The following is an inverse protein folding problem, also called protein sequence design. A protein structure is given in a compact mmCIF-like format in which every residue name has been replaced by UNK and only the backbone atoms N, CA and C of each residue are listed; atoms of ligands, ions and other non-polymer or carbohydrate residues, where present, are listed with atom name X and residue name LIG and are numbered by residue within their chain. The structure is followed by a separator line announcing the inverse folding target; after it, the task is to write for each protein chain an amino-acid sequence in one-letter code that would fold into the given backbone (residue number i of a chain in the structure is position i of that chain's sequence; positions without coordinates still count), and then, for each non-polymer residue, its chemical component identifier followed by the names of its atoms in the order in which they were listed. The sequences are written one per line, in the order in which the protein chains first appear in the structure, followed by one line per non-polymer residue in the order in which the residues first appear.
data_IF_274463983514
#
_entry.id   IF_274463983514
#
_cell.length_a   1.000
_cell.length_b   1.000
_cell.length_c   1.000
_cell.angle_alpha   90.00
_cell.angle_beta   90.00
_cell.angle_gamma   90.00
#
_symmetry.space_group_name_H-M   'P 1'
#
loop_
_entity.id
_entity.type
_entity.pdbx_description
1 polymer ?
#
# COMPACT_ATOMS: atom_id res chain seq x y z
N UNK A 1 23.32 8.28 8.19
CA UNK A 1 23.23 9.52 8.11
C UNK A 1 21.77 10.31 8.83
N UNK A 2 21.79 11.05 9.68
CA UNK A 2 20.68 11.68 10.83
C UNK A 2 19.91 12.40 9.47
N UNK A 3 18.31 11.62 9.88
CA UNK A 3 17.61 12.37 8.83
C UNK A 3 17.39 13.95 9.20
N UNK A 4 16.91 14.86 8.87
CA UNK A 4 16.53 16.32 9.28
C UNK A 4 14.86 15.46 9.95
N UNK A 5 14.58 16.62 11.05
CA UNK A 5 13.33 16.03 11.22
C UNK A 5 12.45 18.17 11.30
N UNK A 6 11.30 17.76 11.37
CA UNK A 6 10.58 18.87 11.82
C UNK A 6 9.95 18.95 13.09
N UNK A 7 9.57 19.55 14.23
CA UNK A 7 9.29 19.29 15.63
C UNK A 7 8.32 20.82 15.59
N UNK A 8 7.17 19.87 15.99
CA UNK A 8 5.77 21.07 16.58
C UNK A 8 5.25 20.50 17.63
N UNK A 9 4.91 21.77 18.21
CA UNK A 9 3.87 21.36 19.52
C UNK A 9 2.35 20.47 19.28
N UNK A 10 1.94 19.61 20.02
CA UNK A 10 0.95 19.07 19.25
C UNK A 10 -0.63 19.77 19.96
N UNK A 11 -1.14 20.23 18.48
CA UNK A 11 -2.46 20.55 18.16
C UNK A 11 -3.45 20.15 17.33
N UNK A 12 -4.68 20.23 17.39
CA UNK A 12 -5.89 19.83 16.32
C UNK A 12 -5.39 20.53 15.01
N UNK A 13 -4.88 21.89 15.37
CA UNK A 13 -4.68 22.41 14.09
C UNK A 13 -3.69 21.81 12.69
N UNK A 14 -2.34 21.33 13.48
CA UNK A 14 -1.47 20.43 13.21
C UNK A 14 -1.31 19.02 12.49
N UNK A 15 -2.59 18.41 12.93
CA UNK A 15 -2.81 16.91 12.54
C UNK A 15 -4.12 17.56 11.77
N UNK A 16 -4.85 18.33 11.47
CA UNK A 16 -5.83 18.50 10.33
C UNK A 16 -4.31 19.37 9.12
N UNK A 17 -3.50 19.09 9.45
CA UNK A 17 -2.14 19.27 7.96
C UNK A 17 -1.84 17.82 7.30
N UNK A 18 -2.08 16.93 8.21
CA UNK A 18 -2.10 15.48 7.67
C UNK A 18 -2.45 14.91 6.96
N UNK A 19 -1.58 14.90 5.59
CA UNK A 19 -1.69 14.36 4.41
C UNK A 19 -1.57 12.55 4.34
N UNK A 20 -3.00 11.48 4.58
CA UNK A 20 -2.54 10.37 4.25
C UNK A 20 -1.40 10.18 3.43
N UNK A 21 -1.05 10.48 2.00
CA UNK A 21 0.39 10.30 1.42
C UNK A 21 1.73 10.84 2.26
N UNK A 22 1.75 11.60 3.39
CA UNK A 22 2.60 11.36 3.94
C UNK A 22 2.99 10.49 4.97
N UNK A 23 4.16 9.99 5.65
CA UNK A 23 4.18 8.75 6.83
C UNK A 23 3.50 9.37 8.03
N UNK A 24 2.98 8.15 9.02
CA UNK A 24 3.23 9.05 10.08
C UNK A 24 3.50 9.47 10.93
N UNK A 25 2.99 10.83 11.64
CA UNK A 25 4.24 11.87 12.51
C UNK A 25 4.32 10.69 13.83
N UNK A 26 5.56 10.89 14.55
CA UNK A 26 5.25 10.29 15.69
C UNK A 26 5.44 11.71 17.15
N UNK A 27 4.86 11.20 17.95
CA UNK A 27 4.70 12.03 19.24
C UNK A 27 5.79 11.64 19.77
N UNK A 28 6.48 12.61 20.32
CA UNK A 28 7.47 12.43 21.16
C UNK A 28 7.65 13.68 22.33
N UNK A 29 8.17 13.67 23.53
CA UNK A 29 8.42 14.22 24.62
C UNK A 29 9.72 14.55 25.17
N UNK A 30 9.91 15.88 25.71
CA UNK A 30 11.29 16.39 25.85
C UNK A 30 11.50 15.17 26.85
N UNK A 31 12.82 15.00 27.53
CA UNK A 31 13.30 13.94 28.77
C UNK A 31 12.59 15.48 29.80
N UNK A 32 13.03 16.52 29.91
CA UNK A 32 12.49 17.81 30.78
C UNK A 32 11.27 17.93 31.10
N UNK A 33 10.55 17.72 29.88
CA UNK A 33 8.97 18.01 30.40
C UNK A 33 8.56 16.60 29.93
N UNK A 34 8.50 15.85 30.31
CA UNK A 34 7.67 14.42 29.59
C UNK A 34 6.22 14.80 29.28
N UNK A 35 5.25 15.96 30.11
CA UNK A 35 4.44 15.55 29.86
C UNK A 35 3.70 16.63 28.49
N UNK A 36 4.83 17.26 27.98
CA UNK A 36 4.54 18.10 26.83
C UNK A 36 4.72 16.50 25.65
N UNK A 37 3.76 16.75 24.79
CA UNK A 37 3.73 16.39 23.62
C UNK A 37 3.97 17.07 22.27
N UNK A 38 4.83 16.60 21.29
CA UNK A 38 5.58 17.34 20.42
C UNK A 38 5.10 16.85 19.21
N UNK A 39 5.28 16.86 18.30
CA UNK A 39 4.95 15.84 16.44
C UNK A 39 5.66 15.94 16.20
N UNK A 40 6.71 15.28 15.81
CA UNK A 40 7.98 15.15 14.85
C UNK A 40 7.90 14.07 13.80
N UNK A 41 8.08 15.08 12.44
CA UNK A 41 8.16 14.67 11.07
C UNK A 41 9.35 14.79 10.54
N UNK A 42 9.69 13.34 9.92
CA UNK A 42 10.84 13.66 8.74
C UNK A 42 10.59 14.18 7.71
N UNK A 43 11.98 15.25 7.20
CA UNK A 43 11.73 16.20 6.62
C UNK A 43 13.23 15.60 5.51
N UNK A 44 12.91 15.35 4.35
CA UNK A 44 13.94 15.05 3.33
C UNK A 44 14.06 16.32 2.02
N UNK A 45 15.34 16.52 1.87
CA UNK A 45 16.12 17.58 1.04
C UNK A 45 16.59 16.88 -0.49
N UNK A 46 16.28 17.51 -1.37
CA UNK A 46 16.91 17.04 -2.64
C UNK A 46 17.65 18.41 -3.23
N UNK A 47 18.60 17.94 -4.38
CA UNK A 47 18.88 18.78 -5.16
C UNK A 47 17.72 19.22 -6.49
N UNK A 48 17.31 19.87 -6.47
CA UNK A 48 16.58 19.81 -8.06
C UNK A 48 17.57 20.46 -8.79
N UNK A 49 18.16 21.75 -8.48
CA UNK A 49 18.87 22.18 -9.73
C UNK A 49 20.31 22.06 -9.00
N UNK A 50 21.59 23.13 -9.38
CA UNK A 50 22.92 23.45 -8.69
C UNK A 50 22.48 24.47 -7.73
N UNK A 51 21.36 25.18 -7.52
CA UNK A 51 21.19 26.66 -6.60
C UNK A 51 19.81 26.01 -5.92
N UNK A 52 18.89 25.26 -6.47
CA UNK A 52 17.69 24.59 -5.98
C UNK A 52 17.48 23.66 -5.19
N UNK A 53 17.08 24.11 -3.88
CA UNK A 53 16.93 22.72 -3.02
C UNK A 53 15.33 22.40 -2.96
N UNK A 54 14.39 21.47 -2.74
CA UNK A 54 13.40 20.63 -2.19
C UNK A 54 13.52 20.16 -1.33
N UNK A 55 12.62 21.09 0.08
CA UNK A 55 12.45 20.58 1.44
C UNK A 55 11.09 19.75 0.94
N UNK A 56 10.24 18.64 1.70
CA UNK A 56 9.42 17.89 2.08
C UNK A 56 9.30 16.62 3.37
N UNK A 57 7.98 16.73 3.44
CA UNK A 57 8.09 15.43 4.52
C UNK A 57 8.23 14.13 4.10
N UNK A 58 8.52 13.54 4.37
CA UNK A 58 8.97 12.01 3.61
C UNK A 58 7.57 11.46 3.50
N UNK A 59 7.44 10.89 2.02
CA UNK A 59 5.92 10.19 1.77
C UNK A 59 6.00 8.84 2.21
N UNK A 60 5.04 8.47 2.27
CA UNK A 60 4.72 7.28 2.35
C UNK A 60 4.39 6.44 0.88
N UNK A 61 5.42 5.61 0.41
CA UNK A 61 5.07 5.26 -1.05
C UNK A 61 4.10 4.47 -1.01
N UNK A 62 4.05 3.24 0.06
CA UNK A 62 2.41 2.78 -0.36
C UNK A 62 1.68 3.84 -0.27
N UNK A 63 1.35 4.39 0.40
CA UNK A 63 -0.12 5.41 0.31
C UNK A 63 -0.19 5.98 -1.01
N UNK A 64 1.20 6.76 -1.55
CA UNK A 64 1.07 6.98 -2.98
C UNK A 64 0.07 6.16 -4.08
N UNK A 65 1.18 4.58 -3.89
CA UNK A 65 0.42 3.77 -4.75
C UNK A 65 -1.14 3.29 -4.62
N UNK A 66 -1.32 3.38 -3.16
CA UNK A 66 -2.95 3.11 -2.98
C UNK A 66 -3.48 4.85 -3.25
N UNK A 67 -3.28 5.73 -3.15
CA UNK A 67 -4.07 6.68 -3.66
C UNK A 67 -4.28 6.94 -5.24
N UNK A 68 -3.04 6.52 -6.02
CA UNK A 68 -3.05 5.87 -7.35
C UNK A 68 -4.16 5.37 -8.17
N UNK A 69 -4.57 3.98 -6.89
CA UNK A 69 -5.29 2.93 -7.28
C UNK A 69 -7.03 3.73 -7.19
N UNK A 70 -6.89 4.88 -5.90
CA UNK A 70 -8.29 4.74 -5.54
C UNK A 70 -8.96 5.88 -6.64
N UNK A 71 -8.86 6.61 -7.48
CA UNK A 71 -9.52 7.14 -8.28
C UNK A 71 -9.90 6.06 -9.53
N UNK A 72 -9.06 5.24 -9.81
CA UNK A 72 -9.19 4.62 -10.61
C UNK A 72 -10.22 3.77 -10.27
N UNK A 73 -10.00 3.07 -9.20
CA UNK A 73 -11.24 1.89 -8.36
C UNK A 73 -12.70 2.49 -8.22
N UNK A 74 -12.69 4.05 -8.12
CA UNK A 74 -14.31 4.66 -7.79
C UNK A 74 -14.29 4.58 -9.38
N UNK A 75 -13.81 4.97 -10.67
CA UNK A 75 -14.56 5.17 -12.04
C UNK A 75 -14.71 3.44 -12.47
N UNK A 76 -14.18 2.32 -12.13
CA UNK A 76 -14.39 1.05 -11.85
C UNK A 76 -15.92 1.12 -11.97
N UNK A 77 -16.22 1.84 -10.69
CA UNK A 77 -17.00 1.23 -9.98
C UNK A 77 -18.68 1.92 -10.69
N UNK A 78 -18.18 3.16 -11.37
CA UNK A 78 -19.58 3.38 -12.29
C UNK A 78 -19.31 2.79 -13.41
N UNK A 79 -18.24 2.68 -14.39
CA UNK A 79 -18.08 2.19 -15.39
C UNK A 79 -18.64 0.31 -15.54
N UNK A 80 -18.22 -0.50 -14.43
CA UNK A 80 -18.72 -1.51 -13.99
C UNK A 80 -20.68 -1.48 -14.24
N UNK A 81 -21.19 -0.68 -13.77
CA UNK A 81 -22.72 -0.58 -14.02
C UNK A 81 -22.79 0.34 -15.35
N UNK A 82 -22.34 1.09 -15.99
CA UNK A 82 -22.54 1.33 -17.10
C UNK A 82 -22.76 0.18 -18.27
N UNK A 83 -21.48 -0.66 -18.25
CA UNK A 83 -21.35 -2.02 -18.96
C UNK A 83 -22.67 -2.75 -18.82
N UNK A 84 -22.98 -2.94 -17.61
CA UNK A 84 -23.74 -4.18 -17.26
C UNK A 84 -25.55 -3.53 -18.16
N UNK A 85 -25.36 -2.09 -17.98
CA UNK A 85 -26.84 -1.52 -19.19
C UNK A 85 -26.43 -1.65 -20.56
N UNK A 86 -24.94 -1.50 -20.67
CA UNK A 86 -24.83 -1.43 -22.19
C UNK A 86 -25.32 -3.11 -22.71
N UNK A 87 -24.87 -4.00 -21.92
CA UNK A 87 -25.05 -5.71 -21.48
C UNK A 87 -26.96 -5.92 -21.91
N UNK A 88 -27.06 -5.31 -21.12
CA UNK A 88 -28.51 -5.46 -21.09
C UNK A 88 -29.40 -4.71 -22.22
N UNK A 89 -29.26 -3.13 -22.49
CA UNK A 89 -29.31 -2.47 -23.89
C UNK A 89 -29.33 -3.78 -25.14
N UNK A 90 -27.98 -3.81 -25.18
CA UNK A 90 -27.93 -4.97 -26.43
C UNK A 90 -28.57 -6.21 -26.01
N UNK A 91 -28.50 -6.99 -25.22
CA UNK A 91 -29.38 -8.33 -25.12
C UNK A 91 -31.38 -7.66 -26.01
N UNK A 92 -31.50 -6.48 -25.39
CA UNK A 92 -32.97 -6.67 -26.17
C UNK A 92 -33.37 -6.37 -27.49
N UNK A 93 -31.96 -6.02 -27.73
CA UNK A 93 -32.44 -5.32 -29.60
C UNK A 93 -31.54 -6.44 -30.34
N UNK A 94 -32.74 -6.76 -31.26
CA UNK A 94 -32.87 -7.55 -31.70
C UNK A 94 -31.84 -7.52 -33.79
N UNK A 95 -31.94 -6.46 -33.76
CA UNK A 95 -30.63 -5.58 -34.61
C UNK A 95 -29.48 -5.71 -35.12
N UNK A 96 -28.95 -5.89 -36.12
CA UNK A 96 -27.52 -5.75 -36.14
C UNK A 96 -26.75 -4.44 -35.90
N UNK A 97 -26.13 -4.47 -34.73
CA UNK A 97 -25.21 -3.20 -34.01
C UNK A 97 -24.52 -2.19 -35.00
N UNK A 98 -25.11 -0.94 -35.12
CA UNK A 98 -24.47 -0.10 -35.83
C UNK A 98 -22.97 0.04 -35.81
N UNK A 99 -22.26 0.06 -36.51
CA UNK A 99 -20.86 0.60 -36.79
C UNK A 99 -20.33 1.74 -35.53
N UNK A 100 -21.39 2.76 -35.67
CA UNK A 100 -20.74 4.06 -35.29
C UNK A 100 -20.71 3.41 -33.26
N UNK A 101 -22.23 2.71 -32.68
CA UNK A 101 -22.36 2.47 -31.69
C UNK A 101 -21.89 1.44 -31.18
N UNK A 102 -21.67 0.54 -31.64
CA UNK A 102 -20.81 -0.26 -31.17
C UNK A 102 -19.54 0.25 -31.10
N UNK A 103 -18.76 1.45 -31.62
CA UNK A 103 -17.35 1.72 -31.11
C UNK A 103 -17.82 2.60 -29.91
N UNK A 104 -18.55 3.33 -29.75
CA UNK A 104 -19.02 4.30 -28.63
C UNK A 104 -19.14 2.98 -27.20
N UNK A 105 -19.71 1.71 -27.29
CA UNK A 105 -19.59 0.48 -26.34
C UNK A 105 -18.43 0.22 -26.21
N UNK A 106 -17.26 0.03 -26.95
CA UNK A 106 -16.23 -0.47 -27.37
C UNK A 106 -15.41 0.66 -26.19
N UNK A 107 -15.70 1.73 -26.60
CA UNK A 107 -14.37 2.84 -25.69
C UNK A 107 -14.78 3.05 -24.25
N UNK A 108 -16.23 2.50 -23.87
CA UNK A 108 -16.45 2.06 -22.49
C UNK A 108 -15.72 0.85 -21.74
N UNK A 109 -15.42 0.01 -22.43
CA UNK A 109 -14.74 -0.76 -22.06
C UNK A 109 -13.75 -0.45 -22.18
N UNK A 110 -13.04 -0.26 -23.02
CA UNK A 110 -11.37 0.28 -22.84
C UNK A 110 -11.51 1.32 -21.84
N UNK A 111 -12.11 2.19 -21.37
CA UNK A 111 -12.34 2.95 -20.45
C UNK A 111 -12.21 2.29 -18.77
N UNK A 112 -12.77 1.22 -18.61
CA UNK A 112 -12.95 0.40 -18.05
C UNK A 112 -11.38 -0.59 -17.30
N UNK A 113 -11.14 -0.93 -18.74
CA UNK A 113 -9.87 -1.51 -18.65
C UNK A 113 -8.85 -1.15 -17.92
N UNK A 114 -8.56 -0.03 -18.66
CA UNK A 114 -7.50 1.01 -18.27
C UNK A 114 -8.00 1.35 -16.83
N UNK A 115 -8.76 1.59 -16.30
CA UNK A 115 -9.07 1.98 -14.62
C UNK A 115 -9.21 0.35 -14.08
N UNK A 116 -9.35 -0.75 -14.36
CA UNK A 116 -9.52 -2.33 -13.74
C UNK A 116 -7.90 -2.33 -14.10
N UNK A 117 -6.92 -2.19 -14.65
CA UNK A 117 -5.58 -2.59 -14.55
C UNK A 117 -4.97 -1.56 -13.75
N UNK A 118 -5.01 -0.18 -14.16
CA UNK A 118 -4.44 0.86 -12.89
C UNK A 118 -4.55 0.40 -11.51
N UNK A 119 -5.81 -0.17 -11.31
CA UNK A 119 -6.17 -0.29 -9.64
C UNK A 119 -5.53 -1.50 -9.15
N UNK A 120 -5.80 -2.73 -10.37
CA UNK A 120 -5.27 -3.85 -9.74
C UNK A 120 -3.90 -3.88 -9.74
N UNK A 121 -2.45 -3.15 -10.32
CA UNK A 121 -1.60 -3.10 -10.57
C UNK A 121 -1.07 -1.85 -9.51
N UNK A 122 -1.50 -1.26 -9.21
CA UNK A 122 -1.18 0.19 -7.90
C UNK A 122 -1.61 -0.37 -6.51
N UNK A 123 -2.80 -1.34 -6.55
CA UNK A 123 -2.82 -2.23 -5.03
C UNK A 123 -2.27 -3.04 -4.42
N UNK A 124 -1.87 -4.59 -5.79
CA UNK A 124 -0.70 -5.07 -5.42
C UNK A 124 0.69 -4.40 -5.26
N UNK A 125 0.53 -3.26 -6.21
CA UNK A 125 2.10 -2.91 -6.06
C UNK A 125 2.37 -2.16 -4.16
N UNK A 126 1.23 -1.71 -3.72
CA UNK A 126 1.12 -1.34 -2.60
C UNK A 126 1.47 -2.28 -1.41
N UNK A 127 0.85 -3.61 -1.52
CA UNK A 127 1.60 -4.75 -0.84
C UNK A 127 2.89 -5.02 -0.91
N UNK A 128 3.39 -5.10 -1.97
CA UNK A 128 5.18 -5.85 -2.40
C UNK A 128 6.36 -4.85 -1.48
N UNK A 129 5.41 -3.29 -2.05
CA UNK A 129 6.08 -2.31 -1.50
C UNK A 129 6.29 -2.45 0.08
N UNK A 130 5.19 -2.86 0.68
CA UNK A 130 4.51 -2.48 1.85
C UNK A 130 5.82 -3.84 2.63
N UNK A 131 5.18 -5.04 1.97
CA UNK A 131 6.20 -6.09 2.76
C UNK A 131 7.45 -5.93 2.57
N UNK A 132 8.24 -5.32 1.92
CA UNK A 132 9.74 -4.90 1.81
C UNK A 132 10.18 -3.96 3.04
N UNK A 133 9.21 -2.95 2.71
CA UNK A 133 9.48 -2.11 3.89
C UNK A 133 9.32 -2.26 5.59
N UNK A 134 8.34 -3.42 5.53
CA UNK A 134 7.87 -4.43 6.70
C UNK A 134 9.46 -5.06 6.95
N UNK A 135 10.03 -5.41 6.52
CA UNK A 135 11.39 -6.57 6.38
C UNK A 135 12.58 -5.59 7.07
N UNK A 136 12.75 -6.02 9.06
CA UNK A 136 14.20 -5.39 9.10
C UNK A 136 15.14 -5.38 8.46
N UNK A 137 16.26 -4.86 8.85
CA UNK A 137 17.49 -4.59 8.38
C UNK A 137 18.25 -5.77 8.55
N UNK A 138 18.22 -6.37 9.66
CA UNK A 138 19.23 -7.46 10.78
C UNK A 138 18.16 -8.79 10.72
N UNK A 139 16.78 -8.86 9.61
CA UNK A 139 16.18 -9.93 9.88
C UNK A 139 16.58 -11.06 8.93
N UNK A 140 16.68 -12.40 9.14
CA UNK A 140 17.25 -13.49 8.17
C UNK A 140 16.21 -14.62 8.23
N UNK A 141 16.00 -15.26 7.09
CA UNK A 141 14.80 -16.01 6.66
C UNK A 141 15.34 -17.01 6.26
N UNK A 142 14.74 -18.40 7.18
CA UNK A 142 15.70 -19.43 7.20
C UNK A 142 14.39 -20.37 6.54
N UNK A 143 14.52 -20.81 5.08
CA UNK A 143 14.09 -22.09 4.46
C UNK A 143 14.45 -23.57 4.58
N UNK A 144 14.31 -24.14 5.65
CA UNK A 144 14.77 -26.00 5.53
C UNK A 144 14.02 -26.20 4.76
N UNK A 145 15.01 -27.05 4.03
CA UNK A 145 13.97 -28.13 2.95
C UNK A 145 14.92 -29.85 3.26
N UNK A 146 14.57 -30.98 3.15
CA UNK A 146 15.11 -32.39 3.42
C UNK A 146 16.65 -32.00 3.25
N UNK A 147 16.91 -31.46 2.25
CA UNK A 147 18.42 -31.65 1.62
C UNK A 147 19.19 -30.36 2.09
N UNK A 148 18.59 -29.19 2.36
CA UNK A 148 19.31 -28.02 2.65
C UNK A 148 18.60 -26.95 3.52
N UNK A 149 19.29 -26.38 4.32
CA UNK A 149 18.81 -25.16 4.95
C UNK A 149 19.40 -23.90 4.13
N UNK A 150 18.95 -22.97 3.59
CA UNK A 150 19.10 -21.29 2.59
C UNK A 150 18.59 -20.71 3.67
N UNK A 151 19.55 -19.69 4.06
CA UNK A 151 19.62 -18.27 4.85
C UNK A 151 19.29 -16.91 4.06
N UNK A 152 18.25 -16.14 4.12
CA UNK A 152 17.86 -15.14 3.30
C UNK A 152 18.30 -13.94 3.89
N UNK A 153 19.39 -13.08 3.41
CA UNK A 153 19.30 -11.64 4.00
C UNK A 153 18.12 -10.52 3.92
N UNK A 154 18.03 -9.54 4.27
CA UNK A 154 17.04 -8.38 3.76
C UNK A 154 16.73 -8.44 1.99
N UNK A 155 17.74 -8.05 1.50
CA UNK A 155 17.69 -8.13 -0.01
C UNK A 155 17.57 -9.59 -0.74
N UNK A 156 17.73 -9.99 -0.16
CA UNK A 156 17.18 -12.02 -1.16
C UNK A 156 16.05 -11.55 -0.71
N UNK A 157 15.80 -11.05 0.65
CA UNK A 157 14.44 -11.55 0.64
C UNK A 157 13.40 -10.73 -0.21
N UNK A 158 13.63 -9.80 -0.44
CA UNK A 158 13.12 -8.54 -0.96
C UNK A 158 12.86 -9.10 -2.76
N UNK A 159 13.75 -9.60 -3.35
CA UNK A 159 13.93 -9.89 -4.65
C UNK A 159 13.76 -11.27 -4.92
N UNK A 160 14.22 -12.07 -4.07
CA UNK A 160 14.13 -13.46 -4.53
C UNK A 160 12.73 -14.60 -3.96
N UNK A 161 12.00 -13.85 -3.04
CA UNK A 161 11.22 -15.03 -1.86
C UNK A 161 9.96 -14.40 -2.63
N UNK A 162 8.83 -15.30 -2.56
CA UNK A 162 7.71 -15.51 -3.74
C UNK A 162 6.77 -13.96 -2.52
N UNK A 163 6.27 -13.17 -2.92
CA UNK A 163 4.84 -12.52 -2.22
C UNK A 163 4.17 -13.77 -1.52
N UNK A 164 3.92 -14.39 -1.52
CA UNK A 164 2.74 -15.67 -1.12
C UNK A 164 3.75 -15.84 0.26
N UNK A 165 4.95 -16.85 0.04
CA UNK A 165 5.43 -16.70 1.21
C UNK A 165 5.96 -15.43 2.12
N UNK A 166 6.18 -14.08 1.38
CA UNK A 166 6.19 -13.36 1.91
C UNK A 166 4.79 -13.43 3.29
N UNK A 167 3.93 -13.18 2.93
CA UNK A 167 2.22 -13.39 3.45
C UNK A 167 2.38 -14.03 4.27
N UNK A 168 2.40 -15.53 3.95
CA UNK A 168 2.21 -16.41 4.68
C UNK A 168 3.46 -17.24 5.67
N UNK A 169 4.64 -16.56 5.96
CA UNK A 169 6.02 -17.03 6.95
C UNK A 169 6.10 -15.69 6.97
N UNK A 170 6.74 -15.10 6.41
CA UNK A 170 7.99 -13.79 7.01
C UNK A 170 7.27 -12.93 7.88
N UNK A 171 6.29 -11.90 7.08
CA UNK A 171 5.20 -11.10 8.08
C UNK A 171 5.20 -11.25 8.84
N UNK A 172 4.46 -13.01 9.17
CA UNK A 172 3.51 -13.22 10.57
C UNK A 172 4.61 -13.44 11.31
N UNK A 173 6.09 -13.79 11.19
CA UNK A 173 6.97 -14.26 11.89
C UNK A 173 7.62 -13.23 12.39
N UNK A 174 7.66 -12.11 11.79
CA UNK A 174 8.34 -10.64 11.83
C UNK A 174 7.35 -10.21 12.92
N UNK A 175 6.24 -10.03 13.11
CA UNK A 175 4.77 -9.10 13.63
C UNK A 175 4.09 -9.89 14.67
N UNK A 176 4.62 -11.40 14.64
CA UNK A 176 3.80 -12.71 15.26
C UNK A 176 2.28 -12.41 15.57
N UNK A 177 1.88 -12.39 13.88
CA UNK A 177 0.42 -12.34 13.52
C UNK A 177 0.42 -14.02 13.40
N UNK A 178 -1.14 -14.10 13.53
CA UNK A 178 -1.58 -15.35 13.28
C UNK A 178 -2.08 -15.84 11.68
N UNK A 179 -2.27 -16.79 11.35
CA UNK A 179 -2.44 -16.82 10.12
C UNK A 179 -3.43 -16.01 9.34
N UNK A 180 -3.24 -15.67 8.12
CA UNK A 180 -4.26 -14.72 7.61
C UNK A 180 -5.51 -15.41 6.69
N UNK A 181 -5.65 -16.75 6.76
CA UNK A 181 -6.16 -17.51 6.03
C UNK A 181 -7.54 -17.40 6.54
N UNK A 182 -7.78 -16.81 7.86
CA UNK A 182 -9.33 -17.09 8.27
C UNK A 182 -9.86 -15.24 8.11
N UNK A 183 -8.86 -14.60 7.69
CA UNK A 183 -9.27 -12.99 7.57
C UNK A 183 -10.62 -13.19 6.37
N UNK A 184 -11.37 -12.09 6.50
CA UNK A 184 -12.55 -11.95 5.41
C UNK A 184 -11.87 -11.45 3.97
N UNK A 185 -10.80 -10.87 4.17
CA UNK A 185 -9.79 -10.60 2.75
C UNK A 185 -9.33 -11.26 2.39
N UNK A 186 -9.24 -12.27 2.94
CA UNK A 186 -8.08 -13.18 2.56
C UNK A 186 -8.38 -14.01 1.03
N UNK A 187 -9.58 -14.43 0.79
CA UNK A 187 -10.26 -14.97 -0.97
C UNK A 187 -10.33 -13.60 -1.79
N UNK A 188 -10.45 -12.38 -1.16
CA UNK A 188 -10.29 -11.43 -2.13
C UNK A 188 -8.65 -10.67 -2.69
N UNK A 189 -8.02 -11.08 -1.33
CA UNK A 189 -6.59 -11.34 -1.87
C UNK A 189 -5.70 -11.88 -2.66
N UNK A 190 -6.41 -13.42 -2.57
CA UNK A 190 -6.14 -14.46 -3.05
C UNK A 190 -6.55 -13.95 -5.04
N UNK A 191 -7.53 -13.72 -5.04
CA UNK A 191 -8.15 -13.00 -6.26
C UNK A 191 -7.54 -11.97 -7.10
N UNK A 192 -6.92 -10.96 -6.04
CA UNK A 192 -5.91 -9.89 -6.86
C UNK A 192 -4.69 -10.52 -7.47
N UNK A 193 -3.84 -10.94 -6.61
CA UNK A 193 -2.75 -12.16 -7.06
C UNK A 193 -3.05 -12.83 -8.23
N UNK A 194 -3.99 -13.40 -8.34
CA UNK A 194 -4.30 -14.46 -9.74
C UNK A 194 -4.44 -13.27 -10.43
N UNK A 195 -5.69 -12.33 -10.47
CA UNK A 195 -5.68 -11.16 -11.73
C UNK A 195 -4.63 -10.48 -12.08
N UNK A 196 -3.41 -10.15 -11.24
CA UNK A 196 -2.54 -9.20 -11.34
C UNK A 196 -1.62 -9.79 -12.44
N UNK A 197 -1.66 -11.67 -11.86
CA UNK A 197 -0.48 -12.66 -12.77
C UNK A 197 -0.91 -12.80 -13.99
N UNK A 198 -1.95 -12.51 -14.11
CA UNK A 198 -2.92 -12.73 -15.30
C UNK A 198 -2.98 -12.09 -16.26
N UNK A 199 -3.12 -10.31 -15.44
CA UNK A 199 -2.46 -9.19 -16.37
C UNK A 199 -0.95 -9.54 -17.23
N UNK A 200 -0.03 -9.36 -16.12
CA UNK A 200 1.42 -9.40 -16.20
C UNK A 200 2.15 -10.34 -17.22
N UNK A 201 1.34 -11.38 -17.21
CA UNK A 201 1.79 -12.59 -17.60
C UNK A 201 0.80 -12.88 -19.28
N UNK A 202 -0.04 -12.30 -19.31
CA UNK A 202 -1.01 -12.19 -20.05
C UNK A 202 -0.13 -12.80 -21.87
N UNK A 203 -0.86 -14.27 -21.94
CA UNK A 203 -0.40 -14.62 -23.31
C UNK A 203 -1.35 -14.33 -24.71
N UNK A 204 -0.99 -14.33 -25.38
CA UNK A 204 -1.34 -13.66 -26.74
C UNK A 204 -2.67 -14.72 -27.28
N UNK A 205 -3.06 -16.11 -26.32
CA UNK A 205 -4.24 -16.80 -26.81
C UNK A 205 -5.17 -16.28 -25.89
N UNK A 206 -5.45 -15.44 -24.79
CA UNK A 206 -5.87 -15.26 -23.93
C UNK A 206 -6.64 -13.79 -23.50
N UNK A 207 -6.70 -12.93 -24.89
CA UNK A 207 -7.26 -11.69 -24.63
C UNK A 207 -8.31 -11.41 -24.85
N UNK A 208 -9.06 -12.30 -24.73
CA UNK A 208 -10.79 -12.63 -24.53
C UNK A 208 -11.31 -12.69 -23.01
N UNK A 209 -10.23 -13.72 -22.81
CA UNK A 209 -10.83 -14.32 -21.03
C UNK A 209 -10.26 -13.17 -20.37
N UNK A 210 -9.35 -12.96 -20.34
CA UNK A 210 -8.78 -11.57 -19.75
C UNK A 210 -9.73 -10.38 -19.33
N UNK A 211 -10.39 -9.95 -20.47
CA UNK A 211 -11.66 -9.25 -20.30
C UNK A 211 -12.73 -9.88 -19.67
N UNK A 212 -13.06 -10.62 -19.79
CA UNK A 212 -14.53 -11.86 -19.31
C UNK A 212 -13.94 -11.66 -18.29
N UNK A 213 -12.80 -11.93 -17.39
CA UNK A 213 -12.23 -12.31 -16.01
C UNK A 213 -12.50 -11.05 -15.28
N UNK A 214 -11.79 -9.50 -15.99
CA UNK A 214 -11.82 -8.15 -15.69
C UNK A 214 -13.39 -7.79 -14.92
N UNK A 215 -14.29 -8.09 -16.15
CA UNK A 215 -15.43 -7.95 -16.41
C UNK A 215 -16.53 -8.67 -15.26
N UNK A 216 -16.62 -9.66 -14.86
CA UNK A 216 -16.54 -10.76 -13.79
C UNK A 216 -16.36 -10.36 -12.33
N UNK A 217 -15.23 -9.67 -12.60
CA UNK A 217 -14.60 -9.30 -10.98
C UNK A 217 -15.40 -8.19 -10.50
N UNK A 218 -15.60 -8.40 -9.17
CA UNK A 218 -15.43 -7.33 -8.39
C UNK A 218 -14.19 -6.56 -8.00
N UNK A 219 -13.88 -6.10 -9.17
CA UNK A 219 -12.51 -4.86 -8.69
C UNK A 219 -12.35 -4.09 -7.63
N UNK A 220 -13.52 -3.41 -7.14
CA UNK A 220 -13.27 -2.61 -6.01
C UNK A 220 -13.13 -3.62 -4.81
N UNK A 221 -13.73 -4.29 -4.48
CA UNK A 221 -13.31 -5.39 -3.34
C UNK A 221 -12.28 -5.92 -3.49
N UNK A 222 -11.69 -6.53 -4.56
CA UNK A 222 -10.52 -7.25 -4.81
C UNK A 222 -9.39 -5.71 -4.54
N UNK A 223 -9.46 -5.02 -5.26
CA UNK A 223 -8.42 -4.45 -4.49
C UNK A 223 -8.36 -3.86 -3.36
N UNK A 224 -9.53 -3.52 -2.84
CA UNK A 224 -9.72 -2.86 -1.38
C UNK A 224 -9.05 -3.87 -0.74
N UNK A 225 -8.99 -5.09 -0.57
CA UNK A 225 -8.27 -6.17 0.31
C UNK A 225 -7.39 -6.12 0.65
N UNK A 226 -6.22 -5.10 -0.42
CA UNK A 226 -4.69 -4.45 0.14
C UNK A 226 -4.73 -3.82 1.22
N UNK A 227 -5.70 -2.78 0.92
CA UNK A 227 -5.93 -1.70 2.02
C UNK A 227 -6.29 -2.90 3.76
N UNK A 228 -7.20 -3.51 3.56
CA UNK A 228 -7.48 -4.49 5.16
C UNK A 228 -6.40 -5.21 5.28
N UNK A 229 -5.35 -5.49 4.74
CA UNK A 229 -4.16 -6.20 4.59
C UNK A 229 -3.53 -5.50 5.44
N UNK A 230 -2.79 -4.46 4.77
CA UNK A 230 -1.63 -3.33 5.26
C UNK A 230 -2.53 -2.94 6.89
N UNK A 231 -3.78 -2.68 7.05
CA UNK A 231 -4.65 -1.81 8.20
C UNK A 231 -4.54 -3.37 8.97
N UNK A 232 -4.78 -4.69 8.82
CA UNK A 232 -4.79 -5.87 9.46
C UNK A 232 -3.17 -5.75 10.15
N UNK A 233 -2.19 -6.06 9.23
CA UNK A 233 -0.86 -6.09 9.91
C UNK A 233 -0.35 -4.60 10.70
N UNK A 234 -0.31 -3.99 10.80
CA UNK A 234 -0.50 -2.73 11.28
C UNK A 234 -0.61 -2.27 12.87
N UNK A 235 -2.40 -2.44 12.83
CA UNK A 235 -3.19 -2.71 13.99
C UNK A 235 -2.28 -4.06 14.81
N UNK A 236 -2.19 -4.88 14.43
CA UNK A 236 -1.60 -6.56 14.87
C UNK A 236 -0.18 -6.35 15.58
N UNK A 237 0.77 -4.73 14.69
CA UNK A 237 2.47 -4.59 15.15
C UNK A 237 2.20 -3.81 16.21
N UNK A 238 1.09 -2.55 15.97
CA UNK A 238 0.76 -1.64 17.05
C UNK A 238 0.06 -2.23 18.75
N UNK A 239 -0.31 -3.46 18.72
CA UNK A 239 -0.36 -4.30 19.92
C UNK A 239 0.99 -4.86 20.61
N UNK A 240 1.96 -5.13 19.73
CA UNK A 240 3.04 -6.04 20.30
C UNK A 240 4.19 -4.88 20.79
N UNK A 241 4.62 -5.32 21.88
CA UNK A 241 5.49 -3.84 22.90
C UNK A 241 6.85 -4.41 22.56
N UNK A 242 7.35 -5.25 21.26
CA UNK A 242 8.25 -6.07 20.55
C UNK A 242 8.61 -5.22 19.69
N UNK A 243 8.12 -4.51 18.22
CA UNK A 243 8.15 -3.74 17.56
C UNK A 243 9.05 -3.85 16.97
N UNK A 244 9.30 -4.23 15.13
CA UNK A 244 11.15 -3.62 14.61
C UNK A 244 10.35 -2.16 14.53
N UNK A 245 11.58 -1.43 14.55
CA UNK A 245 11.97 0.08 14.16
C UNK A 245 11.37 0.34 12.75
N UNK A 246 11.17 -0.58 11.50
CA UNK A 246 10.34 -0.88 10.33
C UNK A 246 9.32 0.08 10.55
N UNK A 247 8.41 -0.23 11.49
CA UNK A 247 6.77 0.26 12.00
C UNK A 247 6.69 1.69 11.37
N UNK A 248 7.97 2.39 11.93
CA UNK A 248 7.63 4.17 11.45
C UNK A 248 7.25 4.37 9.59
N UNK A 249 7.65 3.73 9.15
CA UNK A 249 7.36 3.49 7.28
C UNK A 249 5.95 3.25 7.24
N UNK A 250 4.95 2.69 8.09
CA UNK A 250 4.20 2.23 8.03
C UNK A 250 3.08 3.06 7.10
N UNK A 251 2.29 3.42 6.37
CA UNK A 251 1.17 4.25 5.34
C UNK A 251 0.70 4.32 6.36
N UNK A 252 -0.37 5.77 5.99
CA UNK A 252 -1.54 6.42 6.99
C UNK A 252 -2.46 5.85 5.70
N UNK A 253 -3.22 4.81 5.86
CA UNK A 253 -4.23 4.13 4.86
C UNK A 253 -5.15 5.02 5.20
N UNK A 254 -5.85 5.19 5.67
CA UNK A 254 -7.58 6.49 5.80
C UNK A 254 -6.94 7.57 6.50
N UNK A 255 -7.70 8.84 5.78
CA UNK A 255 -7.48 10.28 6.49
C UNK A 255 -8.50 10.06 7.36
N UNK A 256 -9.29 9.39 8.22
CA UNK A 256 -10.50 8.47 8.77
C UNK A 256 -10.04 8.42 9.61
N UNK A 257 -8.67 7.72 9.84
CA UNK A 257 -7.95 6.95 11.02
C UNK A 257 -6.60 7.23 10.93
N UNK A 258 -6.09 8.59 10.97
CA UNK A 258 -4.54 9.14 11.41
C UNK A 258 -4.38 8.27 12.64
N UNK A 259 -3.27 7.31 12.51
CA UNK A 259 -2.83 6.29 13.80
C UNK A 259 -1.23 7.29 14.16
N UNK A 260 -1.04 7.58 15.14
CA UNK A 260 0.26 8.15 15.85
C UNK A 260 0.60 7.43 16.31
N UNK A 261 2.47 7.20 15.89
CA UNK A 261 3.24 6.45 16.62
C UNK A 261 4.09 6.70 17.69
N UNK A 262 3.55 6.61 18.88
CA UNK A 262 4.09 7.50 20.40
C UNK A 262 5.43 6.58 20.13
N UNK A 263 6.71 7.48 20.08
CA UNK A 263 7.93 6.61 20.84
C UNK A 263 8.17 7.35 21.98
N UNK A 264 8.11 6.44 23.02
CA UNK A 264 9.15 6.82 24.10
C UNK A 264 10.58 6.77 23.67
N UNK A 265 10.65 8.07 23.03
CA UNK A 265 12.06 8.40 22.19
C UNK A 265 12.42 9.63 23.04
N UNK A 266 13.00 9.75 24.39
CA UNK A 266 13.31 11.06 24.82
C UNK A 266 14.13 12.00 24.04
N UNK A 267 13.49 13.03 23.65
CA UNK A 267 14.88 13.76 23.05
C UNK A 267 15.43 14.92 23.76
N UNK A 268 17.04 14.39 23.77
CA UNK A 268 17.94 14.79 24.44
C UNK A 268 18.12 16.76 23.91
N UNK A 269 18.50 17.58 24.75
CA UNK A 269 18.44 18.73 24.29
C UNK A 269 19.81 18.18 23.63
N UNK A 270 19.99 19.56 22.80
CA UNK A 270 21.40 19.62 21.68
C UNK A 270 21.93 20.39 22.94
N UNK A 271 23.12 19.80 24.00
CA UNK A 271 23.78 20.48 24.47
C UNK A 271 24.66 21.47 23.56
N UNK A 272 24.72 22.83 23.63
CA UNK A 272 25.96 23.65 23.23
C UNK A 272 27.10 23.49 23.44
N UNK A 273 27.31 21.86 23.36
CA UNK A 273 28.60 21.86 23.34
C UNK A 273 29.46 21.83 22.28
N UNK A 274 29.53 23.35 21.68
CA UNK A 274 30.52 24.02 20.70
C UNK A 274 31.02 25.59 21.26
N UNK A 275 32.11 24.63 22.40
CA UNK A 275 33.00 25.66 22.75
C UNK A 275 34.40 25.87 21.57
#
# INVERSE_FOLDING_TARGET
MKKKCMVYKYSDENIGLIDYRMLPPKIVSPHDEPSMELIQRDVDEIKVSKNEELSFFTPSIVSIQLNVAKPALLRCGVLSKELKALAEKQKKSLETKEHEQLIKDSLVLYEYLECAQTAIMFSFTAIETFFNLSIPEDYEYKRTSKLKTEIFNKSQIERSISWKEKLTKIIPEIYNISDFSLEPFWGHLHQLIQIRNDIVHQKSSEDTEIVQKLIKLKVPIVCFSAIELIEHIYIKASENESIPECCERFPIVSADNIWLIKKTSYLKPVNDDLT
#
